data_IF_567212873787
#
_entry.id   IF_567212873787
#
_cell.length_a   1.000
_cell.length_b   1.000
_cell.length_c   1.000
_cell.angle_alpha   90.00
_cell.angle_beta   90.00
_cell.angle_gamma   90.00
#
_symmetry.space_group_name_H-M   'P 1'
#
loop_
_entity.id
_entity.type
_entity.pdbx_description
1 polymer ?
#
# COMPACT_ATOMS: atom_id res chain seq x y z
N UNK A 1 -12.98 -4.07 -1.87
CA UNK A 1 -12.85 -3.71 -3.47
C UNK A 1 -13.47 -5.74 -4.45
N UNK A 2 -13.57 -6.39 -3.29
CA UNK A 2 -13.31 -8.09 -4.08
C UNK A 2 -12.64 -8.40 -5.26
N UNK A 3 -11.29 -7.38 -5.38
CA UNK A 3 -10.44 -7.30 -6.28
C UNK A 3 -9.39 -8.42 -5.98
N UNK A 4 -9.47 -9.40 -6.71
CA UNK A 4 -7.65 -9.76 -6.36
C UNK A 4 -6.34 -9.12 -6.73
N UNK A 5 -5.44 -9.14 -5.13
CA UNK A 5 -4.32 -8.58 -5.60
C UNK A 5 -3.16 -8.56 -6.92
N UNK A 6 -3.43 -9.97 -7.81
CA UNK A 6 -2.93 -9.74 -9.02
C UNK A 6 -3.61 -8.71 -9.97
N UNK A 7 -4.70 -7.87 -10.17
CA UNK A 7 -4.85 -7.01 -10.88
C UNK A 7 -3.92 -5.55 -10.54
N UNK A 8 -3.07 -5.68 -9.50
CA UNK A 8 -2.48 -4.57 -9.08
C UNK A 8 -1.55 -4.42 -10.12
N UNK A 9 -1.16 -3.43 -10.58
CA UNK A 9 -0.20 -2.64 -12.15
C UNK A 9 1.22 -1.96 -11.17
N UNK A 10 0.48 -1.14 -9.71
CA UNK A 10 1.55 -0.45 -9.11
C UNK A 10 1.63 -0.25 -7.61
N UNK A 11 2.33 -0.28 -6.77
CA UNK A 11 2.30 -0.37 -5.29
C UNK A 11 3.43 0.73 -5.23
N UNK A 12 2.85 1.82 -4.49
CA UNK A 12 3.57 3.04 -4.29
C UNK A 12 3.77 3.00 -3.22
N UNK A 13 4.94 2.83 -2.25
CA UNK A 13 5.68 3.42 -0.58
C UNK A 13 5.84 4.57 -0.96
N UNK A 14 5.54 5.31 0.03
CA UNK A 14 5.65 6.52 0.39
C UNK A 14 6.36 6.80 1.75
N UNK A 15 6.73 7.60 2.21
CA UNK A 15 7.02 8.55 3.86
C UNK A 15 8.30 8.10 4.04
N UNK A 16 8.77 8.29 5.38
CA UNK A 16 9.99 8.17 5.95
C UNK A 16 10.58 6.69 5.91
N UNK A 17 9.57 5.85 6.36
CA UNK A 17 9.37 4.27 6.83
C UNK A 17 9.74 3.68 5.29
N UNK A 18 9.21 3.96 4.51
CA UNK A 18 9.92 3.13 2.93
C UNK A 18 10.84 3.27 2.59
N UNK A 19 11.73 4.35 3.42
CA UNK A 19 13.44 4.28 2.66
C UNK A 19 14.25 3.76 3.50
N UNK A 20 13.55 2.90 4.43
CA UNK A 20 14.42 1.85 5.29
C UNK A 20 13.87 0.62 5.45
N UNK A 21 12.82 0.19 4.69
CA UNK A 21 12.08 -1.28 4.90
C UNK A 21 13.24 -1.88 3.62
N UNK A 22 13.44 -3.15 4.29
CA UNK A 22 13.30 -4.35 3.19
C UNK A 22 12.23 -4.84 2.70
N UNK A 23 12.18 -4.72 1.53
CA UNK A 23 10.94 -4.73 0.62
C UNK A 23 10.55 -6.62 0.78
N UNK A 24 11.53 -7.46 1.15
CA UNK A 24 11.21 -8.96 1.23
C UNK A 24 10.72 -8.93 2.60
N UNK A 25 11.15 -8.75 3.32
CA UNK A 25 11.27 -8.85 4.69
C UNK A 25 9.29 -8.40 4.95
N UNK A 26 9.17 -7.17 4.00
CA UNK A 26 7.82 -5.91 4.28
C UNK A 26 7.22 -7.44 3.93
N UNK A 27 7.12 -8.19 3.09
CA UNK A 27 6.33 -9.33 2.16
C UNK A 27 6.10 -10.98 3.15
N UNK A 28 7.21 -11.13 3.78
CA UNK A 28 7.20 -11.94 4.97
C UNK A 28 6.12 -12.11 5.89
N UNK A 29 6.50 -10.86 6.53
CA UNK A 29 5.83 -10.61 7.59
C UNK A 29 4.18 -10.26 7.04
N UNK A 30 4.12 -9.72 6.06
CA UNK A 30 2.49 -10.02 5.43
C UNK A 30 2.13 -8.11 5.68
N UNK A 31 3.19 -7.28 5.74
CA UNK A 31 2.94 -5.93 6.02
C UNK A 31 2.57 -5.37 4.25
N UNK A 32 3.08 -5.78 3.49
CA UNK A 32 3.33 -5.56 1.86
C UNK A 32 2.63 -6.73 1.24
N UNK A 33 1.68 -7.10 -0.05
CA UNK A 33 0.99 -8.00 -0.51
C UNK A 33 2.23 -8.56 -1.23
N UNK A 34 2.39 -10.38 -0.98
CA UNK A 34 3.18 -11.28 -1.98
C UNK A 34 3.29 -10.77 -3.82
N UNK A 35 2.86 -10.46 -4.76
CA UNK A 35 3.22 -9.65 -5.86
C UNK A 35 5.00 -9.92 -6.31
N UNK A 36 4.93 -9.45 -7.37
CA UNK A 36 5.87 -9.01 -8.40
C UNK A 36 6.84 -8.09 -8.01
N UNK A 37 7.51 -8.13 -6.90
CA UNK A 37 8.72 -7.16 -6.45
C UNK A 37 8.76 -5.70 -7.24
N UNK A 38 8.82 -5.84 -8.51
CA UNK A 38 9.13 -4.68 -9.71
C UNK A 38 8.36 -4.07 -9.27
N UNK A 39 6.51 -4.51 -9.14
CA UNK A 39 5.67 -3.57 -9.10
C UNK A 39 5.73 -2.37 -7.52
N UNK A 40 6.37 -2.82 -7.24
CA UNK A 40 7.11 -1.63 -5.99
C UNK A 40 7.41 -0.47 -6.33
N UNK A 41 7.22 0.75 -6.15
CA UNK A 41 8.37 1.46 -6.53
C UNK A 41 7.97 2.75 -5.05
N UNK A 42 9.10 3.33 -4.46
CA UNK A 42 9.71 4.30 -3.62
C UNK A 42 9.58 5.21 -4.21
N UNK A 43 8.52 5.99 -3.16
CA UNK A 43 8.71 7.49 -4.03
C UNK A 43 9.32 8.39 -2.79
N UNK A 44 9.72 8.00 -1.74
CA UNK A 44 10.00 9.13 -0.63
C UNK A 44 9.35 9.74 0.08
N UNK A 45 9.56 11.14 0.63
CA UNK A 45 8.46 12.08 1.08
C UNK A 45 7.87 12.17 0.11
N UNK A 46 6.50 12.06 -0.35
CA UNK A 46 6.06 12.45 -1.12
C UNK A 46 4.90 13.88 -0.62
N UNK A 47 4.68 13.76 0.27
CA UNK A 47 3.83 14.87 1.24
C UNK A 47 4.94 15.87 1.36
N UNK A 48 5.99 16.32 1.22
CA UNK A 48 6.88 17.41 1.36
C UNK A 48 7.01 17.84 -0.30
N UNK A 49 7.18 16.65 -1.07
CA UNK A 49 7.20 17.47 -2.61
C UNK A 49 5.92 17.13 -3.12
N UNK A 50 5.05 16.96 -2.52
CA UNK A 50 3.37 17.56 -3.00
C UNK A 50 3.27 19.14 -2.56
N UNK A 51 3.86 19.50 -1.45
CA UNK A 51 2.99 20.47 -0.61
C UNK A 51 4.82 21.19 -1.26
N UNK A 52 5.29 20.96 -1.56
CA UNK A 52 6.54 22.11 -2.61
C UNK A 52 6.25 22.17 -4.03
N UNK A 53 5.50 21.60 -4.66
CA UNK A 53 4.74 21.51 -5.94
C UNK A 53 3.88 22.55 -5.81
N UNK A 54 3.02 22.43 -4.87
CA UNK A 54 1.38 23.30 -5.06
C UNK A 54 2.57 24.48 -4.36
N UNK A 55 2.96 24.90 -3.96
CA UNK A 55 3.84 26.23 -3.41
C UNK A 55 4.18 27.01 -4.47
N UNK A 56 4.83 26.50 -5.83
CA UNK A 56 5.28 26.47 -6.69
C UNK A 56 4.30 26.86 -8.42
N UNK A 57 2.91 26.15 -7.79
CA UNK A 57 2.24 25.91 -9.47
C UNK A 57 0.92 26.01 -9.12
N UNK A 58 0.11 26.87 -9.22
CA UNK A 58 -1.53 26.88 -9.07
C UNK A 58 -2.02 25.61 -9.83
N UNK A 59 -1.32 25.23 -10.63
CA UNK A 59 -1.71 24.20 -11.48
C UNK A 59 -1.49 23.08 -11.19
N UNK A 60 -0.64 23.32 -10.29
CA UNK A 60 -0.13 21.98 -8.99
C UNK A 60 -1.60 21.44 -8.21
N UNK A 61 -2.06 23.24 -7.64
CA UNK A 61 -3.11 22.76 -6.88
C UNK A 61 -5.04 21.87 -7.50
N UNK A 62 -4.83 22.56 -8.43
CA UNK A 62 -5.72 22.47 -9.28
C UNK A 62 -5.88 21.02 -9.75
N UNK A 63 -4.78 20.40 -9.90
CA UNK A 63 -4.41 18.69 -9.87
C UNK A 63 -4.46 17.63 -8.51
N UNK A 64 -4.33 18.09 -7.25
CA UNK A 64 -4.38 17.38 -6.30
C UNK A 64 -6.01 17.56 -6.17
N UNK A 65 -6.80 18.72 -6.60
CA UNK A 65 -8.24 18.43 -5.94
C UNK A 65 -8.69 17.69 -7.13
N UNK A 66 -8.59 17.47 -8.35
CA UNK A 66 -8.85 16.77 -9.45
C UNK A 66 -8.97 15.00 -8.67
N UNK A 67 -7.20 15.24 -8.48
CA UNK A 67 -6.93 13.76 -7.77
C UNK A 67 -7.71 13.24 -6.48
N UNK A 68 -7.91 14.54 -5.43
CA UNK A 68 -8.54 14.04 -4.00
C UNK A 68 -10.23 13.43 -4.66
N UNK A 69 -10.60 14.50 -5.71
CA UNK A 69 -12.53 14.28 -5.91
C UNK A 69 -12.20 12.61 -6.23
N UNK A 70 -11.31 12.11 -7.10
CA UNK A 70 -11.09 10.52 -7.75
C UNK A 70 -10.88 9.41 -6.99
N UNK A 71 -10.51 9.97 -5.26
CA UNK A 71 -9.90 8.84 -4.98
C UNK A 71 -11.29 8.31 -3.82
N UNK A 72 -10.59 6.78 -3.92
CA UNK A 72 -12.25 6.42 -3.05
C UNK A 72 -11.63 6.38 -1.78
N UNK A 73 -12.60 6.58 -0.59
CA UNK A 73 -12.62 6.43 0.77
C UNK A 73 -13.51 5.02 1.03
N UNK A 74 -11.86 4.00 1.83
CA UNK A 74 -13.01 2.93 2.16
C UNK A 74 -12.53 2.94 3.86
N UNK A 75 -13.93 2.52 4.73
CA UNK A 75 -13.66 2.72 5.75
C UNK A 75 -13.98 1.58 6.60
N UNK A 76 -12.46 0.86 6.94
CA UNK A 76 -11.89 0.28 6.98
C UNK A 76 -12.94 -0.72 8.76
N UNK A 77 -13.81 0.68 9.68
CA UNK A 77 -14.14 0.13 10.94
C UNK A 77 -15.63 -0.26 10.57
N UNK A 78 -15.91 -0.21 9.29
CA UNK A 78 -17.63 -0.23 9.29
C UNK A 78 -17.73 -1.52 8.28
N UNK A 79 -16.36 -2.18 7.49
CA UNK A 79 -16.15 -3.20 7.24
C UNK A 79 -16.70 -4.61 7.67
N UNK A 80 -17.49 -5.74 7.55
CA UNK A 80 -17.87 -6.79 8.76
C UNK A 80 -16.69 -7.56 8.68
N UNK A 81 -15.42 -7.47 7.30
CA UNK A 81 -14.24 -8.85 7.55
C UNK A 81 -13.12 -8.02 8.51
N UNK A 82 -13.53 -6.81 8.35
CA UNK A 82 -11.73 -6.11 9.31
C UNK A 82 -11.47 -6.84 10.41
N UNK A 83 -12.49 -7.18 11.31
CA UNK A 83 -11.43 -7.97 12.18
C UNK A 83 -11.20 -9.37 12.07
N UNK A 84 -11.83 -10.36 11.54
CA UNK A 84 -11.33 -11.27 11.09
C UNK A 84 -10.00 -11.24 10.32
N UNK A 85 -10.14 -10.27 9.41
CA UNK A 85 -8.83 -10.16 8.57
C UNK A 85 -7.73 -9.67 9.92
N UNK A 86 -7.98 -8.89 10.29
CA UNK A 86 -7.01 -7.92 11.54
C UNK A 86 -6.39 -9.23 12.17
N UNK A 87 -7.56 -9.76 12.92
CA UNK A 87 -6.89 -11.54 13.58
C UNK A 87 -6.05 -12.48 12.57
N UNK A 88 -6.56 -12.67 11.09
CA UNK A 88 -5.53 -13.21 10.57
C UNK A 88 -4.23 -13.00 10.58
N UNK A 89 -4.41 -11.66 9.80
CA UNK A 89 -3.32 -11.42 10.10
C UNK A 89 -2.27 -11.08 11.03
N UNK A 90 -2.18 -11.13 12.34
CA UNK A 90 -1.89 -11.56 13.85
C UNK A 90 -0.70 -12.64 13.77
N UNK A 91 -1.49 -13.56 13.03
CA UNK A 91 -0.43 -14.64 12.90
C UNK A 91 0.61 -14.56 11.33
N UNK A 92 1.67 -13.95 11.54
CA UNK A 92 2.17 -13.23 10.35
C UNK A 92 2.83 -14.69 9.80
N UNK A 93 2.74 -14.33 8.03
CA UNK A 93 2.13 -13.29 7.31
C UNK A 93 0.51 -13.25 7.72
N UNK A 94 -0.32 -14.53 7.45
CA UNK A 94 -1.48 -14.50 7.79
C UNK A 94 -1.50 -15.60 7.97
N UNK A 95 -3.17 -16.38 8.40
CA UNK A 95 -3.33 -17.68 8.74
C UNK A 95 -3.44 -18.22 7.06
N UNK A 96 -4.30 -17.66 6.52
CA UNK A 96 -3.87 -18.28 5.04
C UNK A 96 -2.95 -17.66 4.18
N UNK A 97 -1.87 -18.91 4.39
CA UNK A 97 -0.56 -18.80 3.39
C UNK A 97 -0.81 -18.55 2.04
N UNK A 98 -1.78 -19.09 1.78
CA UNK A 98 -1.85 -19.33 0.02
C UNK A 98 -1.77 -17.48 -0.71
N UNK A 99 -2.27 -17.03 0.26
CA UNK A 99 -1.88 -15.21 0.27
C UNK A 99 -0.16 -14.76 0.50
N UNK A 100 0.57 -15.43 0.47
CA UNK A 100 2.03 -14.95 0.98
C UNK A 100 2.87 -16.55 0.26
N UNK A 101 2.83 -16.68 -0.40
CA UNK A 101 3.25 -18.06 -1.81
C UNK A 101 4.69 -18.11 -1.37
N UNK A 102 5.47 -17.24 -1.69
CA UNK A 102 6.99 -16.37 -1.18
C UNK A 102 7.61 -16.95 0.03
N UNK A 103 6.23 -16.67 1.07
CA UNK A 103 6.89 -17.40 2.99
C UNK A 103 7.08 -18.12 2.98
N UNK A 104 6.53 -19.40 1.90
CA UNK A 104 6.40 -20.69 2.44
C UNK A 104 7.37 -21.82 1.88
N UNK A 105 8.45 -21.42 0.58
CA UNK A 105 9.94 -21.79 0.70
C UNK A 105 11.11 -21.29 1.41
N UNK A 106 10.74 -22.14 2.57
CA UNK A 106 11.78 -22.46 3.63
C UNK A 106 11.96 -24.24 4.13
#
# INVERSE_FOLDING_TARGET
LDMDVSVLEHVYVAGGIGSGINMENAVRIGMLPDIDRELFEYLGNTSLSGAYAMARSDCAVDKVDELASNMTYLELSTNPRYMDEFVAACFLPHTNRELFPSSIQE
#
